data_IF_707131641654
#
_entry.id   IF_707131641654
#
_cell.length_a   1.000
_cell.length_b   1.000
_cell.length_c   1.000
_cell.angle_alpha   90.00
_cell.angle_beta   90.00
_cell.angle_gamma   90.00
#
_symmetry.space_group_name_H-M   'P 1'
#
loop_
_entity.id
_entity.type
_entity.pdbx_description
1 polymer ?
#
# COMPACT_ATOMS: atom_id res chain seq x y z
N UNK A 1 -19.35 -6.56 7.34
CA UNK A 1 -18.19 -6.29 7.71
C UNK A 1 -17.32 -6.79 8.22
N UNK A 2 -16.02 -7.06 8.53
CA UNK A 2 -15.61 -7.35 9.72
C UNK A 2 -13.42 -6.81 9.43
N UNK A 3 -13.58 -5.50 10.97
CA UNK A 3 -12.41 -5.33 10.72
C UNK A 3 -11.52 -6.44 11.40
N UNK A 4 -10.21 -6.50 11.22
CA UNK A 4 -9.14 -7.15 11.48
C UNK A 4 -9.84 -8.84 11.40
N UNK A 5 -10.50 -9.43 10.88
CA UNK A 5 -10.59 -10.32 10.72
C UNK A 5 -11.42 -11.03 9.10
N UNK A 6 -10.11 -11.67 8.45
CA UNK A 6 -10.21 -12.06 7.19
C UNK A 6 -10.70 -13.53 7.26
N UNK A 7 -11.45 -14.31 8.45
CA UNK A 7 -11.40 -15.44 8.25
C UNK A 7 -12.84 -16.00 6.89
N UNK A 8 -13.31 -15.10 6.48
CA UNK A 8 -14.42 -14.99 4.97
C UNK A 8 -13.38 -14.80 3.84
N UNK A 9 -12.17 -14.52 4.06
CA UNK A 9 -11.80 -14.04 2.62
C UNK A 9 -11.87 -15.44 1.83
N UNK A 10 -11.75 -15.19 0.65
CA UNK A 10 -11.86 -16.41 -0.61
C UNK A 10 -10.69 -16.81 -0.37
N UNK A 11 -10.19 -18.47 -0.49
CA UNK A 11 -8.84 -19.00 -0.96
C UNK A 11 -8.25 -18.64 -2.33
N UNK A 12 -7.12 -18.25 -2.91
CA UNK A 12 -6.48 -17.90 -4.26
C UNK A 12 -5.73 -16.28 -4.15
N UNK A 13 -5.28 -16.58 -5.82
CA UNK A 13 -4.69 -15.51 -5.97
C UNK A 13 -5.60 -14.04 -6.48
N UNK A 14 -5.14 -13.02 -5.89
CA UNK A 14 -6.56 -12.07 -6.10
C UNK A 14 -7.61 -12.33 -5.20
N UNK A 15 -7.76 -13.32 -4.93
CA UNK A 15 -9.62 -14.02 -3.86
C UNK A 15 -9.43 -12.76 -3.14
N UNK A 16 -11.26 -12.42 -3.26
CA UNK A 16 -12.04 -11.28 -2.22
C UNK A 16 -12.01 -11.68 -1.28
N UNK A 17 -11.95 -10.40 -0.55
CA UNK A 17 -12.06 -10.37 1.08
C UNK A 17 -13.35 -10.56 1.56
N UNK A 18 -14.11 -10.65 1.17
CA UNK A 18 -15.72 -11.25 1.22
C UNK A 18 -16.47 -10.18 2.70
N UNK A 19 -15.51 -8.64 2.36
CA UNK A 19 -16.03 -7.56 2.94
C UNK A 19 -15.16 -7.87 4.18
N UNK A 20 -14.28 -8.23 4.42
CA UNK A 20 -13.31 -8.35 5.62
C UNK A 20 -12.00 -7.00 5.44
N UNK A 21 -11.90 -6.21 6.05
CA UNK A 21 -11.08 -5.47 6.38
C UNK A 21 -9.79 -5.63 6.91
N UNK A 22 -8.70 -5.26 6.68
CA UNK A 22 -7.35 -5.20 7.48
C UNK A 22 -7.36 -4.28 8.74
N UNK A 23 -6.96 -4.64 9.66
CA UNK A 23 -6.41 -4.15 11.10
C UNK A 23 -8.01 -3.97 11.72
N UNK A 24 -7.39 -3.77 13.05
CA UNK A 24 -9.13 -2.75 14.31
C UNK A 24 -9.49 -1.70 13.44
N UNK A 25 -11.09 -1.52 13.65
CA UNK A 25 -11.47 0.23 12.91
C UNK A 25 -10.50 1.30 13.74
N UNK A 26 -10.13 1.13 14.30
CA UNK A 26 -9.04 2.07 15.03
C UNK A 26 -7.70 2.52 15.15
N UNK A 27 -7.57 1.56 14.05
CA UNK A 27 -6.18 1.32 13.23
C UNK A 27 -6.16 2.27 12.17
N UNK A 28 -4.83 3.16 12.46
CA UNK A 28 -4.51 4.41 11.06
C UNK A 28 -4.84 4.35 10.07
N UNK A 29 -4.84 2.81 9.42
CA UNK A 29 -5.26 2.57 8.22
C UNK A 29 -6.61 2.92 8.06
N UNK A 30 -7.63 2.22 9.06
CA UNK A 30 -8.76 2.50 8.94
C UNK A 30 -9.45 3.59 9.32
N UNK A 31 -8.81 4.49 10.44
CA UNK A 31 -9.50 6.01 11.14
C UNK A 31 -9.75 7.14 9.91
N UNK A 32 -11.43 7.16 9.92
CA UNK A 32 -11.62 8.39 9.27
C UNK A 32 -10.82 9.97 9.68
N UNK A 33 -10.41 10.45 8.78
CA UNK A 33 -9.39 11.56 8.52
C UNK A 33 -9.78 12.82 8.29
N UNK A 34 -11.70 12.73 7.45
CA UNK A 34 -11.77 13.72 7.46
C UNK A 34 -12.09 15.08 7.42
N UNK A 35 -12.49 15.32 8.94
CA UNK A 35 -12.38 16.11 9.85
C UNK A 35 -11.14 16.81 10.55
N UNK A 36 -9.99 16.12 9.98
CA UNK A 36 -8.62 16.23 10.84
C UNK A 36 -7.55 17.79 10.22
N UNK A 37 -6.61 18.14 11.07
CA UNK A 37 -6.42 19.07 10.81
C UNK A 37 -5.29 19.25 9.55
N UNK A 38 -5.09 20.07 8.95
CA UNK A 38 -4.59 19.98 8.03
C UNK A 38 -2.96 20.98 8.15
N UNK A 39 -2.02 20.41 7.51
CA UNK A 39 -0.39 20.40 8.04
C UNK A 39 -0.12 21.91 7.93
N UNK A 40 0.53 23.19 8.44
CA UNK A 40 0.92 24.17 8.09
C UNK A 40 1.83 23.80 6.43
N UNK A 41 2.64 22.78 6.64
CA UNK A 41 3.90 22.42 5.76
C UNK A 41 3.00 22.46 3.96
N UNK A 42 1.52 22.09 4.00
CA UNK A 42 0.80 21.34 3.21
C UNK A 42 0.99 21.54 1.86
N UNK A 43 1.35 23.05 1.30
CA UNK A 43 1.30 23.57 0.08
C UNK A 43 2.62 23.45 -0.29
N UNK A 44 3.63 23.65 0.20
CA UNK A 44 5.05 22.95 0.15
C UNK A 44 5.39 21.74 0.09
N UNK A 45 4.97 20.52 0.44
CA UNK A 45 4.93 19.93 0.60
C UNK A 45 4.23 18.56 -0.50
N UNK A 46 3.10 19.22 -0.74
CA UNK A 46 2.36 19.29 -2.09
C UNK A 46 3.33 19.24 -3.69
N UNK A 47 3.67 20.63 -3.26
CA UNK A 47 4.60 22.00 -4.28
C UNK A 47 5.85 20.62 -4.67
N UNK A 48 6.58 20.08 -3.77
CA UNK A 48 7.54 19.34 -3.77
C UNK A 48 7.91 18.27 -4.44
N UNK A 49 6.38 17.22 -4.65
CA UNK A 49 5.78 16.43 -5.40
C UNK A 49 5.66 16.53 -6.44
N UNK A 50 4.73 17.67 -6.83
CA UNK A 50 4.24 18.04 -8.08
C UNK A 50 2.67 18.64 -7.84
N UNK A 51 2.30 20.23 -7.82
CA UNK A 51 1.14 20.24 -7.56
C UNK A 51 0.11 20.32 -8.70
N UNK A 52 0.52 19.94 -9.90
CA UNK A 52 0.21 19.92 -11.17
C UNK A 52 0.38 18.91 -12.01
N UNK A 53 0.84 17.61 -11.79
CA UNK A 53 1.04 16.59 -11.93
C UNK A 53 -0.60 15.91 -11.34
N UNK A 54 -1.17 14.72 -11.96
CA UNK A 54 -2.16 13.56 -11.46
C UNK A 54 -2.20 12.89 -10.69
N UNK A 55 -3.54 12.24 -10.42
CA UNK A 55 -2.93 10.96 -9.88
C UNK A 55 -2.86 10.02 -10.91
N UNK A 56 -1.63 8.57 -10.64
CA UNK A 56 -1.67 7.91 -11.61
C UNK A 56 -2.04 6.48 -10.81
N UNK A 57 -3.01 5.90 -11.25
CA UNK A 57 -3.29 4.51 -11.29
C UNK A 57 -1.50 3.24 -11.39
N UNK A 58 -1.30 2.66 -10.48
CA UNK A 58 -0.57 1.62 -10.88
C UNK A 58 -0.45 0.30 -10.71
N UNK A 59 -2.24 0.26 -11.51
CA UNK A 59 -2.87 -1.04 -11.63
C UNK A 59 -3.72 -0.95 -12.65
N UNK A 60 -4.25 -2.30 -13.10
CA UNK A 60 -5.20 -2.54 -14.34
C UNK A 60 -5.16 -3.96 -14.88
N UNK A 61 -6.13 -3.96 -15.77
CA UNK A 61 -6.26 -5.19 -16.66
C UNK A 61 -4.88 -5.56 -17.54
N UNK A 62 -4.60 -6.64 -17.75
CA UNK A 62 -4.24 -7.11 -18.61
C UNK A 62 -2.58 -7.25 -18.66
N UNK A 63 -1.95 -7.17 -19.40
CA UNK A 63 -0.24 -6.89 -19.32
C UNK A 63 0.31 -5.57 -19.27
N UNK A 64 1.13 -5.46 -18.87
CA UNK A 64 2.44 -3.96 -18.93
C UNK A 64 3.73 -5.36 -18.80
N UNK A 65 4.48 -4.85 -20.23
CA UNK A 65 6.07 -5.67 -20.36
C UNK A 65 6.16 -7.07 -20.38
N UNK A 66 4.99 -7.64 -20.58
CA UNK A 66 4.48 -9.33 -20.26
C UNK A 66 4.44 -9.53 -18.85
N UNK A 67 4.03 -8.42 -17.52
CA UNK A 67 3.36 -8.85 -16.77
C UNK A 67 2.45 -8.01 -16.04
N UNK A 68 1.39 -9.13 -15.28
CA UNK A 68 0.51 -7.99 -14.49
C UNK A 68 0.48 -7.09 -14.12
N UNK A 69 -0.68 -5.80 -14.45
CA UNK A 69 -0.45 -4.67 -14.05
C UNK A 69 -0.85 -4.17 -12.17
N UNK A 70 0.65 -4.17 -11.98
CA UNK A 70 0.16 -3.20 -10.37
C UNK A 70 0.25 -4.61 -9.47
N UNK A 71 0.29 -4.64 -7.97
CA UNK A 71 0.59 -5.46 -6.94
C UNK A 71 -0.41 -6.66 -6.51
N UNK A 72 0.27 -8.09 -6.82
CA UNK A 72 -0.37 -9.54 -6.95
C UNK A 72 -0.65 -9.75 -5.49
N UNK A 73 -1.46 -10.52 -4.84
CA UNK A 73 -1.69 -11.07 -3.59
C UNK A 73 -2.13 -12.21 -3.81
N UNK A 74 -1.99 -13.07 -3.07
CA UNK A 74 -2.46 -14.17 -2.74
C UNK A 74 -3.04 -14.82 -1.30
N UNK A 75 -4.33 -15.42 -1.01
CA UNK A 75 -5.22 -15.67 0.37
C UNK A 75 -4.77 -17.57 0.41
N UNK A 76 -4.50 -17.68 1.90
CA UNK A 76 -3.66 -19.20 2.03
C UNK A 76 -4.75 -19.56 3.16
N UNK A 77 -5.30 -20.72 3.74
CA UNK A 77 -5.28 -21.42 5.18
C UNK A 77 -4.58 -21.19 5.87
N UNK A 78 -4.59 -21.43 7.33
CA UNK A 78 -3.60 -21.49 8.08
C UNK A 78 -3.10 -23.18 8.30
N UNK A 79 -3.02 -23.84 6.87
CA UNK A 79 -2.71 -24.92 7.02
C UNK A 79 -1.51 -24.95 6.16
N UNK A 80 -1.33 -23.65 5.50
CA UNK A 80 -0.37 -23.55 4.02
C UNK A 80 0.84 -23.77 4.67
N UNK A 81 1.64 -24.65 3.89
CA UNK A 81 3.25 -25.16 4.29
C UNK A 81 4.27 -23.94 4.32
N UNK A 82 4.78 -23.74 5.48
CA UNK A 82 5.82 -22.84 5.45
C UNK A 82 7.31 -22.90 5.12
N UNK A 83 7.75 -21.90 4.57
CA UNK A 83 8.67 -22.01 3.22
C UNK A 83 9.92 -21.32 4.09
N UNK A 84 11.30 -21.85 3.74
CA UNK A 84 12.25 -20.87 4.25
C UNK A 84 12.73 -19.49 3.38
N UNK A 85 12.88 -18.55 4.05
CA UNK A 85 13.69 -17.59 3.32
C UNK A 85 15.06 -17.33 3.55
N UNK A 86 15.60 -17.09 2.11
CA UNK A 86 17.31 -16.86 1.86
C UNK A 86 17.07 -15.17 1.94
N UNK A 87 17.20 -14.17 2.98
CA UNK A 87 17.67 -12.80 2.66
C UNK A 87 19.01 -12.56 2.32
N UNK A 88 18.78 -11.50 0.99
CA UNK A 88 19.84 -11.37 0.36
C UNK A 88 20.30 -9.83 0.42
N UNK A 89 19.66 -9.04 1.13
CA UNK A 89 19.87 -7.74 1.92
C UNK A 89 19.30 -7.23 3.39
N UNK A 90 18.11 -6.78 3.15
CA UNK A 90 18.01 -5.96 4.79
C UNK A 90 16.83 -7.60 5.43
N UNK A 91 18.62 -8.70 5.91
CA UNK A 91 17.94 -9.61 6.37
C UNK A 91 17.85 -9.88 7.99
N UNK A 92 18.44 -8.44 8.01
CA UNK A 92 18.90 -8.00 9.79
C UNK A 92 17.66 -6.52 10.28
N UNK A 93 17.09 -6.75 9.06
CA UNK A 93 15.74 -5.67 9.40
C UNK A 93 14.31 -6.37 8.98
N UNK A 94 14.56 -7.87 8.96
CA UNK A 94 13.44 -8.70 8.25
C UNK A 94 12.88 -9.54 9.54
N UNK A 95 11.97 -10.15 9.49
CA UNK A 95 11.23 -11.04 10.33
C UNK A 95 11.90 -12.67 9.86
N UNK A 96 11.91 -13.20 10.10
CA UNK A 96 13.37 -14.31 10.01
C UNK A 96 12.79 -15.57 9.72
N UNK A 97 11.50 -15.11 8.86
CA UNK A 97 10.80 -16.52 8.61
C UNK A 97 10.39 -18.38 9.36
N UNK A 98 9.76 -18.94 9.10
CA UNK A 98 9.34 -19.69 7.85
C UNK A 98 8.22 -18.72 7.45
N UNK A 99 8.06 -18.39 6.05
CA UNK A 99 6.62 -17.78 5.52
C UNK A 99 5.74 -18.79 5.12
N UNK A 100 4.88 -19.18 5.28
CA UNK A 100 3.24 -20.11 4.66
C UNK A 100 2.95 -19.16 2.95
N UNK A 101 4.05 -18.97 2.18
CA UNK A 101 4.24 -18.16 1.10
C UNK A 101 4.59 -19.56 0.03
N UNK A 102 3.32 -19.85 -0.67
CA UNK A 102 3.55 -20.76 -1.94
C UNK A 102 4.79 -20.86 -2.81
N UNK A 103 5.09 -21.62 -3.85
CA UNK A 103 6.03 -21.12 -4.51
C UNK A 103 5.63 -20.68 -5.65
N UNK A 104 4.13 -20.64 -6.10
CA UNK A 104 3.32 -20.28 -7.50
C UNK A 104 2.78 -19.37 -6.62
N UNK A 105 2.77 -18.59 -5.76
CA UNK A 105 2.36 -16.98 -5.21
C UNK A 105 2.70 -16.49 -6.19
N UNK A 106 2.30 -15.40 -6.62
CA UNK A 106 1.88 -14.54 -8.00
C UNK A 106 2.84 -13.54 -6.92
N UNK A 107 3.89 -13.02 -8.18
CA UNK A 107 5.08 -11.93 -7.94
C UNK A 107 4.82 -10.88 -9.14
N UNK A 108 4.91 -9.24 -8.39
CA UNK A 108 4.97 -8.38 -9.31
C UNK A 108 6.08 -8.51 -10.34
N UNK A 109 5.65 -8.21 -11.68
CA UNK A 109 6.37 -7.83 -12.66
C UNK A 109 6.64 -8.98 -13.31
N UNK A 110 6.99 -10.07 -12.95
CA UNK A 110 7.11 -11.60 -13.13
C UNK A 110 6.27 -12.09 -14.30
N UNK A 111 6.02 -12.86 -15.39
CA UNK A 111 7.81 -13.20 -15.02
C UNK A 111 8.65 -12.28 -15.62
N UNK A 112 8.40 -11.39 -16.09
CA UNK A 112 9.18 -10.67 -17.12
C UNK A 112 10.17 -9.49 -16.91
N UNK A 113 9.77 -9.08 -15.58
CA UNK A 113 10.89 -7.92 -14.79
C UNK A 113 12.05 -8.73 -13.51
N UNK A 114 12.65 -8.16 -13.46
CA UNK A 114 13.58 -8.09 -12.23
C UNK A 114 13.78 -6.48 -11.51
N UNK A 115 12.61 -5.78 -11.22
CA UNK A 115 12.38 -5.23 -10.56
C UNK A 115 11.94 -5.44 -8.99
N UNK A 116 11.10 -4.59 -7.92
CA UNK A 116 10.65 -4.80 -6.79
C UNK A 116 9.89 -6.08 -6.56
N UNK A 117 9.30 -6.84 -7.81
CA UNK A 117 8.92 -8.31 -7.45
C UNK A 117 8.32 -8.74 -6.02
N UNK A 118 7.54 -7.79 -5.33
CA UNK A 118 6.45 -8.05 -4.47
C UNK A 118 5.81 -9.26 -4.58
N UNK A 119 5.80 -10.15 -3.45
CA UNK A 119 4.84 -11.37 -3.27
C UNK A 119 3.87 -11.15 -2.00
N UNK A 120 2.76 -10.85 -1.63
CA UNK A 120 2.39 -10.69 -0.46
C UNK A 120 1.01 -11.63 -0.31
N UNK A 121 1.42 -12.33 0.53
CA UNK A 121 0.42 -13.52 1.23
C UNK A 121 -0.54 -13.22 2.45
N UNK A 122 -1.66 -13.31 2.47
CA UNK A 122 -2.82 -13.76 3.33
C UNK A 122 -3.40 -14.84 3.82
N UNK A 123 -2.88 -15.31 5.29
CA UNK A 123 -2.77 -16.52 6.07
C UNK A 123 -4.01 -15.77 6.75
N UNK A 124 -5.83 -16.26 6.51
CA UNK A 124 -6.76 -15.85 6.66
C UNK A 124 -7.38 -16.72 7.48
N UNK A 125 -6.75 -17.48 8.20
CA UNK A 125 -7.28 -18.21 9.60
C UNK A 125 -6.16 -17.23 10.89
N UNK A 126 -4.67 -17.08 10.67
CA UNK A 126 -4.35 -17.10 11.46
C UNK A 126 -3.87 -15.33 11.92
N UNK A 127 -4.95 -14.69 10.73
CA UNK A 127 -5.12 -13.04 10.59
C UNK A 127 -3.69 -12.56 10.63
N UNK A 128 -2.78 -12.93 9.50
CA UNK A 128 -1.53 -12.72 9.36
C UNK A 128 -1.10 -12.26 7.84
N UNK A 129 -0.63 -11.23 7.55
CA UNK A 129 0.05 -10.85 5.85
C UNK A 129 1.66 -11.22 6.35
N UNK A 130 2.38 -11.38 4.70
CA UNK A 130 3.43 -11.87 4.79
C UNK A 130 3.81 -11.35 3.29
N UNK A 131 4.75 -10.38 3.51
CA UNK A 131 5.37 -9.48 2.67
C UNK A 131 6.76 -9.90 1.95
N UNK A 132 7.01 -10.12 0.96
CA UNK A 132 8.31 -10.31 0.30
C UNK A 132 8.62 -8.89 -0.04
N UNK A 133 9.55 -8.34 -0.51
CA UNK A 133 10.38 -7.84 -1.49
C UNK A 133 11.88 -8.29 -2.09
N UNK A 134 12.12 -7.75 -3.38
CA UNK A 134 12.90 -8.46 -4.74
C UNK A 134 12.23 -9.58 -5.12
N UNK A 135 11.43 -10.55 -4.92
CA UNK A 135 11.14 -11.97 -4.36
C UNK A 135 11.82 -12.95 -5.74
N UNK A 136 12.04 -13.98 -5.32
CA UNK A 136 12.71 -15.27 -6.60
C UNK A 136 12.33 -16.52 -6.03
N UNK A 137 11.38 -17.59 -6.40
CA UNK A 137 11.48 -18.37 -6.05
C UNK A 137 12.70 -19.12 -6.50
N UNK A 138 13.10 -20.50 -5.13
CA UNK A 138 14.46 -21.02 -5.45
C UNK A 138 14.33 -22.75 -5.07
N UNK A 139 13.85 -23.71 -6.03
CA UNK A 139 13.81 -24.87 -5.20
C UNK A 139 12.50 -25.22 -4.56
N UNK A 140 13.06 -25.51 -3.09
CA UNK A 140 12.31 -25.07 -1.82
C UNK A 140 12.00 -24.40 -1.31
N UNK A 141 12.57 -22.87 -1.32
CA UNK A 141 12.41 -22.10 -0.81
C UNK A 141 12.04 -20.74 -1.39
N UNK A 142 12.02 -19.37 -0.87
CA UNK A 142 12.29 -17.98 -1.68
C UNK A 142 13.38 -17.26 -1.12
N UNK A 143 14.23 -16.86 -2.22
CA UNK A 143 15.67 -15.57 -2.03
C UNK A 143 14.59 -13.93 -1.83
N UNK A 144 15.25 -13.24 -1.37
CA UNK A 144 14.17 -12.00 -1.23
C UNK A 144 15.19 -11.39 -0.42
N UNK A 145 15.27 -9.59 -1.09
CA UNK A 145 16.32 -8.74 -0.34
C UNK A 145 15.33 -8.52 0.70
N UNK A 146 14.27 -8.43 1.69
CA UNK A 146 13.50 -8.01 2.84
C UNK A 146 12.13 -9.35 2.90
N UNK A 147 11.90 -9.50 3.90
CA UNK A 147 10.58 -10.00 3.98
C UNK A 147 9.98 -9.10 5.78
N UNK A 148 8.79 -9.25 5.62
CA UNK A 148 8.04 -8.73 6.85
C UNK A 148 6.69 -9.57 7.06
N UNK A 149 6.43 -9.47 8.72
CA UNK A 149 5.49 -10.69 8.58
C UNK A 149 4.45 -9.35 9.62
N UNK A 150 3.02 -9.34 9.28
CA UNK A 150 2.11 -8.16 9.82
C UNK A 150 0.90 -9.22 10.77
N UNK A 151 0.91 -8.45 11.68
CA UNK A 151 -0.75 -8.45 12.50
C UNK A 151 -1.39 -7.86 11.95
N UNK A 152 -2.81 -8.57 11.24
CA UNK A 152 -3.96 -7.56 10.86
C UNK A 152 -5.03 -7.93 11.54
N UNK A 153 -4.91 -8.60 12.85
CA UNK A 153 -5.88 -8.29 13.49
C UNK A 153 -5.73 -7.21 14.78
N UNK A 154 -4.68 -6.41 14.88
CA UNK A 154 -4.03 -5.94 15.97
C UNK A 154 -3.31 -4.49 15.72
N UNK A 155 -3.68 -3.71 16.49
CA UNK A 155 -2.77 -1.92 16.11
C UNK A 155 -1.37 -2.08 16.51
N UNK A 156 -0.85 -2.83 17.16
CA UNK A 156 0.57 -3.62 17.18
C UNK A 156 0.41 -4.23 15.80
N UNK A 157 0.80 -3.95 14.99
CA UNK A 157 1.20 -4.02 13.39
C UNK A 157 2.30 -5.21 12.68
N UNK A 158 3.32 -4.92 13.50
CA UNK A 158 4.42 -6.10 13.51
C UNK A 158 5.29 -5.91 14.74
N UNK A 159 4.75 -7.00 15.47
CA UNK A 159 5.57 -6.59 17.02
C UNK A 159 6.80 -7.02 17.05
N UNK A 160 7.60 -7.95 16.15
CA UNK A 160 9.04 -8.40 15.90
C UNK A 160 9.91 -7.20 15.22
N UNK A 161 9.49 -5.82 15.16
CA UNK A 161 9.74 -5.14 14.66
C UNK A 161 10.67 -4.05 15.60
N UNK A 162 11.84 -3.75 15.18
CA UNK A 162 12.54 -2.70 15.99
C UNK A 162 12.54 -1.22 15.45
N UNK A 163 12.90 -0.15 15.99
CA UNK A 163 12.57 1.18 15.68
C UNK A 163 13.51 1.18 14.60
N UNK A 164 12.97 1.67 13.55
CA UNK A 164 13.88 1.68 12.45
C UNK A 164 14.00 0.59 11.16
N UNK A 165 13.48 -0.30 11.39
CA UNK A 165 13.30 -1.10 10.16
C UNK A 165 12.45 -0.96 9.61
N UNK A 166 12.51 -1.00 8.01
CA UNK A 166 12.39 -1.06 6.87
C UNK A 166 11.12 -2.50 6.58
N UNK A 167 10.81 -2.85 5.27
CA UNK A 167 9.88 -3.28 5.01
C UNK A 167 9.55 -3.76 3.23
N UNK A 168 8.98 -5.02 2.91
CA UNK A 168 8.64 -4.88 1.52
C UNK A 168 8.15 -3.28 0.75
N UNK A 169 7.75 -2.58 1.88
CA UNK A 169 7.19 -1.01 2.11
C UNK A 169 8.54 -0.53 2.23
N UNK A 170 9.09 0.67 1.72
CA UNK A 170 10.24 1.02 2.10
C UNK A 170 10.08 1.86 3.63
N UNK A 171 8.51 2.26 3.56
CA UNK A 171 8.30 3.21 4.50
C UNK A 171 8.46 2.31 6.09
N UNK A 172 8.61 0.57 5.53
CA UNK A 172 8.38 -0.33 6.58
C UNK A 172 6.61 -0.42 7.11
N UNK A 173 6.05 0.07 6.15
CA UNK A 173 4.84 -0.64 5.87
C UNK A 173 4.01 -1.75 5.03
N UNK A 174 3.24 -2.10 5.74
CA UNK A 174 2.65 -3.00 4.99
C UNK A 174 1.97 -2.61 3.79
N UNK A 175 1.94 -3.58 2.74
CA UNK A 175 2.06 -3.14 1.11
C UNK A 175 0.26 -3.51 1.09
N UNK A 176 -0.25 -4.42 1.20
CA UNK A 176 -1.64 -5.27 0.99
C UNK A 176 -3.26 -4.08 1.62
N UNK A 177 -2.95 -3.36 2.70
CA UNK A 177 -3.80 -2.82 3.03
C UNK A 177 -4.12 -1.44 2.50
N UNK A 178 -2.61 -0.84 1.72
CA UNK A 178 -2.87 0.36 0.80
C UNK A 178 -3.33 -0.07 -0.36
N UNK A 179 -3.24 -1.46 -1.06
CA UNK A 179 -3.66 -1.20 -2.04
C UNK A 179 -5.43 -1.00 -2.25
N UNK A 180 -5.45 -0.71 -3.86
CA UNK A 180 -6.70 -0.45 -3.93
C UNK A 180 -7.14 -2.33 -5.32
N UNK A 181 -7.93 -2.08 -5.07
CA UNK A 181 -8.61 -3.93 -5.07
C UNK A 181 -10.27 -3.33 -5.97
N UNK A 182 -10.42 -4.48 -7.15
CA UNK A 182 -11.68 -3.97 -7.36
C UNK A 182 -12.72 -4.65 -6.82
N UNK A 183 -12.80 -5.64 -6.28
CA UNK A 183 -14.17 -5.90 -5.18
C UNK A 183 -14.72 -4.89 -4.34
N UNK A 184 -14.07 -3.87 -3.87
CA UNK A 184 -14.33 -2.87 -3.05
C UNK A 184 -14.30 -1.75 -4.10
N UNK A 185 -13.51 -1.26 -5.28
CA UNK A 185 -14.04 0.21 -6.07
C UNK A 185 -14.82 -0.36 -6.57
N UNK A 186 -15.55 -1.39 -7.31
CA UNK A 186 -16.72 -1.40 -7.58
C UNK A 186 -17.94 -1.24 -7.15
N UNK A 187 -18.03 -1.49 -5.64
CA UNK A 187 -19.27 -0.60 -4.81
C UNK A 187 -19.97 0.75 -4.72
N UNK A 188 -18.77 1.21 -5.46
CA UNK A 188 -18.67 3.15 -5.58
C UNK A 188 -18.28 3.81 -4.59
N UNK A 189 -18.93 4.80 -4.17
CA UNK A 189 -18.54 5.94 -3.47
C UNK A 189 -18.53 4.86 -1.63
N UNK A 190 -18.04 4.81 -0.93
CA UNK A 190 -17.98 3.80 0.60
C UNK A 190 -17.58 2.41 0.47
N UNK A 191 -16.65 1.64 -0.88
CA UNK A 191 -16.46 0.55 -1.13
C UNK A 191 -15.30 0.46 -0.42
N UNK A 192 -14.09 1.19 -0.86
CA UNK A 192 -13.19 1.54 -0.26
C UNK A 192 -13.24 1.97 1.48
N UNK A 193 -12.16 0.84 2.03
CA UNK A 193 -13.15 1.83 3.48
C UNK A 193 -11.57 1.83 4.62
N UNK A 194 -10.61 1.65 4.47
CA UNK A 194 -9.21 2.43 4.40
C UNK A 194 -8.27 3.11 3.17
N UNK A 195 -7.73 3.55 4.05
CA UNK A 195 -6.45 4.21 3.64
C UNK A 195 -5.42 3.63 2.15
N UNK A 196 -5.16 4.42 1.22
CA UNK A 196 -4.31 3.52 0.13
C UNK A 196 -2.97 4.15 0.45
N UNK A 197 -1.91 3.82 -0.42
CA UNK A 197 -0.41 3.67 -0.25
C UNK A 197 -0.15 4.24 -1.50
N UNK A 198 0.77 5.64 -1.71
CA UNK A 198 1.46 5.96 -2.89
C UNK A 198 2.55 6.23 -3.10
N UNK A 199 3.51 6.60 -4.00
CA UNK A 199 5.26 7.21 -3.87
C UNK A 199 5.46 8.57 -4.51
N UNK A 200 6.42 8.91 -4.03
CA UNK A 200 6.82 10.38 -4.62
C UNK A 200 9.10 10.04 -5.01
N UNK A 201 9.00 10.89 -6.11
CA UNK A 201 10.32 10.68 -6.64
C UNK A 201 11.37 11.77 -5.48
N UNK A 202 10.76 12.24 -4.25
CA UNK A 202 12.12 12.85 -3.60
C UNK A 202 11.48 12.53 -2.38
N UNK A 203 11.43 12.14 -1.35
CA UNK A 203 11.67 12.09 0.01
C UNK A 203 12.46 12.21 1.12
N UNK A 204 12.20 12.63 2.51
CA UNK A 204 13.38 12.90 3.12
C UNK A 204 13.79 12.22 4.67
N UNK A 205 14.94 11.97 4.63
CA UNK A 205 15.72 11.17 5.91
C UNK A 205 15.07 11.08 6.72
N UNK A 206 13.37 11.26 6.84
CA UNK A 206 12.56 11.11 8.23
C UNK A 206 11.35 10.32 7.74
N UNK A 207 10.29 10.04 8.95
CA UNK A 207 9.29 9.22 8.64
C UNK A 207 8.06 9.70 10.12
N UNK A 208 6.93 9.77 9.46
CA UNK A 208 5.88 9.93 10.62
C UNK A 208 4.86 8.61 10.75
N UNK A 209 4.82 8.15 12.27
CA UNK A 209 4.01 6.92 12.40
C UNK A 209 2.30 7.28 11.24
N UNK A 210 1.90 5.90 10.82
CA UNK A 210 2.08 4.50 11.30
C UNK A 210 3.79 3.84 9.98
N UNK A 211 4.47 4.49 9.89
CA UNK A 211 5.83 4.28 9.02
C UNK A 211 6.96 4.19 10.16
N UNK A 212 8.05 3.52 9.72
CA UNK A 212 8.80 2.96 10.76
C UNK A 212 9.96 3.25 9.99
N UNK A 213 10.24 3.55 8.83
CA UNK A 213 11.64 3.53 8.28
C UNK A 213 11.47 4.65 7.01
N UNK A 214 12.65 5.30 6.58
CA UNK A 214 12.94 6.38 5.63
C UNK A 214 13.82 5.49 4.41
N UNK A 215 13.47 6.08 3.20
CA UNK A 215 14.17 5.36 1.56
C UNK A 215 15.34 7.16 1.59
N UNK A 216 15.54 7.49 2.38
CA UNK A 216 16.17 9.12 1.88
C UNK A 216 17.17 9.12 2.54
N UNK A 217 18.55 9.55 2.19
CA UNK A 217 19.62 10.52 2.80
C UNK A 217 19.41 11.47 2.74
N UNK A 218 18.46 12.44 2.13
CA UNK A 218 18.33 13.73 1.91
C UNK A 218 17.64 14.35 3.21
N UNK A 219 18.17 15.52 3.54
CA UNK A 219 17.64 16.04 4.92
C UNK A 219 16.55 17.24 4.66
N UNK A 220 16.15 17.92 3.74
CA UNK A 220 15.37 19.14 3.18
C UNK A 220 14.17 18.83 3.88
N UNK A 221 13.96 19.48 4.72
CA UNK A 221 12.60 19.95 4.97
C UNK A 221 11.52 20.53 4.47
N UNK A 222 11.44 20.51 2.93
CA UNK A 222 10.79 20.93 1.99
C UNK A 222 9.97 19.75 1.36
N UNK A 223 10.97 18.39 1.76
CA UNK A 223 11.01 17.06 0.68
C UNK A 223 9.54 16.05 1.73
N UNK A 224 9.03 15.73 1.49
CA UNK A 224 8.05 14.45 2.35
C UNK A 224 8.60 13.35 3.11
N UNK A 225 8.58 13.69 4.79
CA UNK A 225 8.74 11.90 5.37
C UNK A 225 7.92 11.03 4.53
N UNK A 226 8.45 9.67 4.76
CA UNK A 226 7.84 8.40 4.93
C UNK A 226 6.42 8.50 5.59
N UNK A 227 5.39 7.75 5.46
CA UNK A 227 4.53 7.71 6.13
C UNK A 227 3.37 9.18 6.46
N UNK A 228 3.93 10.00 5.19
CA UNK A 228 3.26 11.70 5.29
C UNK A 228 1.84 11.40 4.69
N UNK A 229 0.46 11.20 5.96
CA UNK A 229 -0.71 11.18 5.18
C UNK A 229 -1.16 12.41 4.77
N UNK A 230 -1.97 12.10 3.43
CA UNK A 230 -2.65 13.14 2.40
C UNK A 230 -3.75 12.84 2.30
N UNK A 231 -4.93 13.49 2.04
CA UNK A 231 -6.50 13.18 1.58
C UNK A 231 -6.80 14.17 0.56
N UNK A 232 -7.82 14.06 -0.50
CA UNK A 232 -8.40 14.93 -1.00
C UNK A 232 -9.43 16.12 -0.63
N UNK A 233 -9.08 17.33 -0.80
CA UNK A 233 -9.58 18.07 0.18
C UNK A 233 -11.02 17.91 -0.11
N UNK A 234 -11.70 18.45 1.04
CA UNK A 234 -13.30 18.22 0.83
C UNK A 234 -14.07 19.51 -0.12
N UNK A 235 -13.37 20.70 -0.80
CA UNK A 235 -14.04 21.23 -1.43
C UNK A 235 -14.31 20.86 -2.92
N UNK A 236 -13.14 19.68 -3.24
CA UNK A 236 -13.25 18.84 -4.66
C UNK A 236 -14.18 18.05 -4.89
N UNK A 237 -15.32 18.55 -6.06
CA UNK A 237 -16.44 17.95 -6.30
C UNK A 237 -15.98 16.59 -7.01
N UNK A 238 -16.19 15.56 -6.55
CA UNK A 238 -16.21 14.46 -7.34
C UNK A 238 -17.29 14.49 -8.23
N UNK A 239 -16.96 14.37 -9.91
CA UNK A 239 -18.00 14.19 -10.33
C UNK A 239 -18.60 13.02 -10.83
N UNK A 240 -20.31 13.28 -10.57
CA UNK A 240 -21.11 11.88 -10.67
C UNK A 240 -21.01 11.33 -12.23
N UNK A 241 -20.59 11.99 -12.80
CA UNK A 241 -20.25 11.14 -14.39
C UNK A 241 -18.77 10.23 -14.00
N UNK A 242 -18.42 10.24 -13.20
CA UNK A 242 -17.14 9.34 -13.13
C UNK A 242 -17.12 7.75 -12.87
N UNK A 243 -16.58 6.99 -13.26
CA UNK A 243 -16.72 5.68 -13.02
C UNK A 243 -17.14 5.29 -11.30
N UNK A 244 -17.95 4.16 -10.92
CA UNK A 244 -18.34 3.69 -9.22
C UNK A 244 -16.72 3.48 -8.76
N UNK A 245 -15.81 2.92 -9.30
CA UNK A 245 -14.25 2.47 -9.08
C UNK A 245 -13.44 3.76 -9.37
N UNK A 246 -13.60 5.06 -9.73
CA UNK A 246 -13.16 6.26 -9.54
C UNK A 246 -13.53 6.90 -8.40
N UNK A 247 -15.10 6.79 -8.63
CA UNK A 247 -15.90 7.76 -7.14
C UNK A 247 -15.51 6.82 -5.80
N UNK A 248 -15.52 5.63 -5.45
CA UNK A 248 -14.68 4.93 -4.69
C UNK A 248 -13.62 4.93 -4.14
N UNK A 249 -12.43 5.54 -4.89
CA UNK A 249 -10.99 5.73 -4.84
C UNK A 249 -11.10 7.28 -4.46
N UNK A 250 -11.79 8.09 -4.79
CA UNK A 250 -12.06 9.34 -4.62
C UNK A 250 -12.47 9.78 -3.11
N UNK A 251 -13.50 8.97 -2.99
CA UNK A 251 -14.48 9.35 -1.91
C UNK A 251 -13.02 8.65 -0.61
N UNK A 252 -12.60 7.10 -1.04
CA UNK A 252 -11.65 6.98 0.28
C UNK A 252 -10.22 8.14 0.30
N UNK A 253 -10.15 8.43 -0.61
CA UNK A 253 -9.18 9.52 -0.23
C UNK A 253 -9.37 10.94 0.30
N UNK A 254 -10.91 11.50 0.76
CA UNK A 254 -11.72 12.34 1.03
C UNK A 254 -11.53 11.37 2.58
N UNK A 255 -11.93 10.34 3.18
CA UNK A 255 -12.64 9.41 4.60
C UNK A 255 -10.88 9.37 4.81
N UNK A 256 -10.11 8.27 4.62
CA UNK A 256 -9.55 7.56 4.86
C UNK A 256 -8.22 8.58 4.61
N UNK A 257 -7.87 9.19 3.43
CA UNK A 257 -6.42 9.49 2.60
C UNK A 257 -5.91 8.43 1.85
N UNK A 258 -4.31 8.97 2.11
CA UNK A 258 -3.22 7.75 1.54
C UNK A 258 -1.82 7.76 2.40
N UNK A 259 -1.19 7.07 2.50
CA UNK A 259 0.08 7.16 3.20
C UNK A 259 1.21 7.15 1.83
N UNK A 260 2.12 8.27 2.36
CA UNK A 260 3.59 7.88 1.20
C UNK A 260 3.99 6.79 1.66
N UNK A 261 4.29 5.79 0.74
CA UNK A 261 5.21 4.58 1.62
C UNK A 261 6.26 4.32 0.61
N UNK A 262 6.92 5.26 -0.53
CA UNK A 262 7.95 4.22 -0.93
C UNK A 262 8.42 5.23 -1.98
N UNK A 263 9.55 6.10 -2.37
CA UNK A 263 10.52 6.31 -3.14
C UNK A 263 9.98 6.11 -4.81
N UNK A 264 9.29 6.56 -5.72
CA UNK A 264 8.61 6.05 -6.84
C UNK A 264 8.58 7.23 -7.81
N UNK A 265 7.40 7.25 -8.67
CA UNK A 265 6.83 8.15 -9.34
C UNK A 265 5.84 9.16 -8.83
N UNK A 266 5.81 10.36 -8.84
CA UNK A 266 5.15 10.92 -7.95
C UNK A 266 3.42 10.89 -8.21
N UNK A 267 2.55 10.76 -6.89
CA UNK A 267 1.47 10.14 -7.33
C UNK A 267 0.94 9.05 -7.69
N UNK A 268 1.57 8.30 -7.90
CA UNK A 268 1.83 6.56 -8.27
C UNK A 268 0.97 6.25 -7.02
N UNK A 269 -0.31 5.64 -7.05
CA UNK A 269 -1.41 4.71 -6.36
C UNK A 269 -1.43 3.14 -7.04
N UNK A 270 -0.72 2.72 -5.85
CA UNK A 270 -0.84 1.24 -6.00
C UNK A 270 -2.42 0.40 -6.34
N UNK A 271 -2.38 -0.58 -6.52
CA UNK A 271 -3.75 -1.67 -6.81
C UNK A 271 -3.26 -2.61 -6.93
N UNK A 272 -3.96 -3.63 -7.25
CA UNK A 272 -4.06 -5.02 -7.30
C UNK A 272 -4.91 -5.39 -8.83
N UNK A 273 -3.75 -6.26 -9.34
CA UNK A 273 -3.93 -6.46 -10.92
C UNK A 273 -5.49 -6.85 -11.20
N UNK A 274 -6.38 -6.69 -11.97
CA UNK A 274 -8.12 -7.64 -12.25
C UNK A 274 -7.88 -6.99 -13.36
N UNK A 275 -8.90 -7.86 -14.25
CA UNK A 275 -9.45 -7.95 -16.00
C UNK A 275 -10.35 -7.64 -15.86
N UNK A 276 -11.25 -7.09 -14.99
CA UNK A 276 -12.45 -6.01 -14.89
C UNK A 276 -11.91 -4.65 -14.63
N UNK A 277 -10.98 -4.18 -14.81
CA UNK A 277 -10.25 -2.57 -14.37
C UNK A 277 -10.49 -2.31 -15.65
N UNK A 278 -11.42 -0.96 -15.82
CA UNK A 278 -10.78 -0.26 -17.63
C UNK A 278 -10.29 0.95 -17.41
N UNK A 279 -9.49 0.53 -17.88
CA UNK A 279 -7.68 1.29 -17.81
C UNK A 279 -7.47 2.30 -18.20
N UNK A 280 -8.48 2.90 -19.35
CA UNK A 280 -8.13 4.06 -20.18
C UNK A 280 -9.60 5.19 -19.59
N UNK A 281 -10.25 4.73 -18.69
CA UNK A 281 -11.38 5.46 -18.22
C UNK A 281 -10.79 5.59 -16.89
N UNK A 282 -10.10 4.89 -16.40
CA UNK A 282 -9.60 5.12 -14.81
C UNK A 282 -8.15 6.06 -14.95
N UNK A 283 -7.65 5.77 -15.86
CA UNK A 283 -6.47 6.72 -16.37
C UNK A 283 -6.93 7.91 -16.42
N UNK A 284 -8.18 8.70 -17.55
CA UNK A 284 -8.41 10.20 -17.39
C UNK A 284 -9.20 10.49 -16.26
N UNK A 285 -10.17 9.95 -15.73
CA UNK A 285 -10.80 10.38 -14.15
C UNK A 285 -9.69 10.73 -12.98
N UNK A 286 -8.92 10.02 -13.05
CA UNK A 286 -7.81 9.92 -11.59
C UNK A 286 -6.77 11.04 -11.83
N UNK A 287 -6.41 10.89 -13.16
CA UNK A 287 -5.15 11.98 -14.06
C UNK A 287 -6.07 13.30 -13.76
N UNK A 288 -7.09 13.40 -13.71
CA UNK A 288 -7.74 15.06 -13.69
C UNK A 288 -7.57 15.32 -12.79
N UNK A 289 -7.80 14.90 -11.21
CA UNK A 289 -7.31 15.17 -10.01
C UNK A 289 -5.61 15.12 -9.87
N UNK A 290 -5.49 16.91 -9.49
CA UNK A 290 -3.99 17.31 -9.42
C UNK A 290 -3.51 17.26 -8.06
N UNK A 291 -2.40 16.85 -7.96
CA UNK A 291 -1.27 17.21 -6.44
C UNK A 291 -2.21 18.46 -5.74
N UNK A 292 -2.20 19.78 -6.20
CA UNK A 292 -3.19 21.00 -5.82
C UNK A 292 -4.38 20.42 -5.15
N UNK A 293 -5.36 19.40 -5.54
CA UNK A 293 -6.23 19.15 -4.73
C UNK A 293 -6.27 18.27 -3.49
N UNK A 294 -4.98 18.06 -3.66
CA UNK A 294 -4.88 17.37 -1.91
C UNK A 294 -4.08 18.05 -0.89
N UNK A 295 -4.00 17.52 0.08
CA UNK A 295 -3.87 18.32 1.40
C UNK A 295 -3.50 17.62 2.45
N UNK A 296 -2.23 17.77 3.22
CA UNK A 296 -1.11 17.09 3.62
C UNK A 296 -1.91 16.87 5.37
N UNK A 297 -2.63 15.69 5.83
CA UNK A 297 -3.12 16.22 7.20
C UNK A 297 -1.87 16.44 8.41
N UNK A 298 -2.30 17.08 9.03
CA UNK A 298 -1.25 17.46 10.13
C UNK A 298 -0.52 16.47 10.70
N UNK A 299 0.86 16.15 10.41
CA UNK A 299 1.95 15.44 11.10
C UNK A 299 1.83 15.35 12.75
N UNK A 300 2.49 14.36 13.30
CA UNK A 300 2.84 14.78 14.69
C UNK A 300 3.38 13.23 15.13
N UNK A 301 4.34 13.38 15.47
CA UNK A 301 5.10 12.42 16.00
C UNK A 301 6.78 12.19 15.08
N UNK A 302 6.43 13.42 14.10
CA UNK A 302 7.84 13.40 12.70
C UNK A 302 9.26 12.57 13.48
N UNK A 303 9.87 11.50 12.97
CA UNK A 303 11.03 11.20 13.57
C UNK A 303 12.50 11.62 12.24
N UNK A 304 13.37 12.25 13.06
CA UNK A 304 14.00 12.66 11.85
C UNK A 304 15.59 11.79 11.96
N UNK A 305 15.98 11.36 13.24
CA UNK A 305 16.87 10.68 13.84
C UNK A 305 16.66 9.02 14.37
N UNK A 306 17.13 8.21 13.86
CA UNK A 306 17.08 6.77 13.58
C UNK A 306 18.91 5.92 13.51
#
# INVERSE_FOLDING_TARGET
MAYGNLSRASLGAGAALNGAIPFPADNPWNTDISGADVDPASDRLIASIGADKGLYRDFGSGLWEGAPIGIPYQVVSGQQARLAIEYQAYGDESDPGPFPIPLDAPVEGAPGQNGDRHVLVIDRDNQRLYELGRAFARGDRWAADVGAAFHLDNNHVRPTAKPGWTSADAAGLPIFPGLVRYDEASQGAGGIRHALRFTAARTRRAFVHPATHYASSNTDANLPPMGMRVRLKTAYAIPASFSPEAQAILAALKTYGMFLADNGSDWFLSGAPDARWNNDRLRAELASVKGRDLEVVKMVGLVTQV
#
